data_IF_146168014594
#
_entry.id   IF_146168014594
#
_cell.length_a   1.000
_cell.length_b   1.000
_cell.length_c   1.000
_cell.angle_alpha   90.00
_cell.angle_beta   90.00
_cell.angle_gamma   90.00
#
_symmetry.space_group_name_H-M   'P 1'
#
loop_
_entity.id
_entity.type
_entity.pdbx_description
1 polymer ?
#
# COMPACT_ATOMS: atom_id res chain seq x y z
N UNK A 1 -25.56 0.02 -23.16
CA UNK A 1 -23.93 -0.38 -22.51
C UNK A 1 -24.18 0.00 -21.02
N UNK A 2 -24.50 -1.35 -20.51
CA UNK A 2 -24.77 -1.66 -18.81
C UNK A 2 -23.76 -0.51 -18.37
N UNK A 3 -24.08 0.85 -17.39
CA UNK A 3 -23.50 1.23 -16.89
C UNK A 3 -23.16 0.72 -15.54
N UNK A 4 -22.04 0.03 -15.94
CA UNK A 4 -21.32 -0.52 -14.92
C UNK A 4 -20.90 -0.17 -12.87
N UNK A 5 -22.14 0.46 -12.63
CA UNK A 5 -21.52 1.24 -11.10
C UNK A 5 -20.61 0.81 -10.04
N UNK A 6 -19.64 1.36 -9.88
CA UNK A 6 -18.66 0.92 -9.19
C UNK A 6 -19.72 0.54 -7.41
N UNK A 7 -20.08 -0.51 -6.52
CA UNK A 7 -20.71 -0.30 -5.70
C UNK A 7 -20.19 0.72 -4.77
N UNK A 8 -20.88 1.71 -3.95
CA UNK A 8 -20.84 2.55 -3.29
C UNK A 8 -19.71 2.27 -2.04
N UNK A 9 -19.92 1.12 -1.37
CA UNK A 9 -18.96 0.24 -0.49
C UNK A 9 -17.42 0.22 -1.49
N UNK A 10 -17.20 -0.35 -2.07
CA UNK A 10 -15.56 -0.15 -2.65
C UNK A 10 -15.67 1.23 -2.95
N UNK A 11 -16.01 2.00 -3.17
CA UNK A 11 -16.04 3.47 -3.53
C UNK A 11 -15.64 3.86 -2.23
N UNK A 12 -15.62 3.89 -1.25
CA UNK A 12 -15.73 4.55 0.33
C UNK A 12 -14.82 3.96 0.33
N UNK A 13 -14.68 2.63 0.17
CA UNK A 13 -13.07 1.52 0.68
C UNK A 13 -12.04 2.22 0.63
N UNK A 14 -12.06 1.87 -0.91
CA UNK A 14 -10.71 2.30 -2.04
C UNK A 14 -10.29 3.83 -1.77
N UNK A 15 -11.61 4.85 -1.22
CA UNK A 15 -10.91 6.68 -1.65
C UNK A 15 -11.30 6.96 -0.36
N UNK A 16 -11.60 6.35 0.88
CA UNK A 16 -11.09 7.11 2.01
C UNK A 16 -10.42 6.30 2.97
N UNK A 17 -11.11 4.79 3.16
CA UNK A 17 -10.37 4.24 4.16
C UNK A 17 -8.91 3.78 3.52
N UNK A 18 -8.57 2.78 2.86
CA UNK A 18 -7.45 2.80 1.88
C UNK A 18 -6.42 3.87 2.29
N UNK A 19 -6.48 5.34 1.56
CA UNK A 19 -5.89 6.26 1.67
C UNK A 19 -5.49 6.84 3.00
N UNK A 20 -6.44 7.35 4.10
CA UNK A 20 -6.07 7.01 5.51
C UNK A 20 -5.41 6.05 6.36
N UNK A 21 -5.38 4.66 5.69
CA UNK A 21 -4.38 3.83 6.44
C UNK A 21 -3.20 3.75 5.91
N UNK A 22 -2.71 4.28 4.73
CA UNK A 22 -1.01 4.84 3.85
C UNK A 22 -0.76 6.03 4.76
N UNK A 23 -1.90 6.98 5.14
CA UNK A 23 -0.98 8.10 5.96
C UNK A 23 -0.12 7.07 6.74
N UNK A 24 -0.67 6.75 8.15
CA UNK A 24 0.35 6.07 9.20
C UNK A 24 1.39 5.32 8.69
N UNK A 25 1.26 4.33 7.88
CA UNK A 25 2.43 3.27 6.81
C UNK A 25 3.42 4.39 6.78
N UNK A 26 3.05 5.47 5.75
CA UNK A 26 4.23 6.33 5.56
C UNK A 26 4.83 7.04 6.36
N UNK A 27 4.39 7.71 7.77
CA UNK A 27 4.79 8.31 9.03
C UNK A 27 5.85 7.13 9.43
N UNK A 28 4.95 5.87 9.75
CA UNK A 28 6.25 5.04 10.40
C UNK A 28 6.93 4.34 9.86
N UNK A 29 6.99 4.51 8.12
CA UNK A 29 8.34 3.78 7.39
C UNK A 29 9.71 5.29 7.72
N UNK A 30 9.28 6.48 8.18
CA UNK A 30 9.43 7.32 7.93
C UNK A 30 10.64 8.12 8.94
N UNK A 31 9.71 7.82 9.91
CA UNK A 31 10.16 7.88 11.26
C UNK A 31 10.26 6.61 12.69
N UNK A 32 9.64 5.86 12.25
CA UNK A 32 9.37 4.41 13.11
C UNK A 32 10.15 3.54 12.28
N UNK A 33 10.66 2.92 11.49
CA UNK A 33 10.77 2.13 10.60
C UNK A 33 11.23 0.83 10.75
N UNK A 34 11.64 0.93 12.30
CA UNK A 34 11.78 -0.81 13.12
C UNK A 34 10.55 -1.24 13.45
N UNK A 35 9.19 -0.17 13.91
CA UNK A 35 8.07 -0.84 13.89
C UNK A 35 7.64 -1.56 12.56
N UNK A 36 7.80 -1.06 11.91
CA UNK A 36 7.27 -1.35 10.14
C UNK A 36 8.09 -2.76 9.60
N UNK A 37 9.58 -2.79 10.32
CA UNK A 37 10.07 -4.09 9.83
C UNK A 37 9.61 -5.14 11.04
N UNK A 38 9.46 -4.99 12.37
CA UNK A 38 8.99 -5.93 13.18
C UNK A 38 7.69 -6.55 12.74
N UNK A 39 6.68 -5.61 12.30
CA UNK A 39 5.67 -6.07 11.63
C UNK A 39 5.45 -7.00 10.84
N UNK A 40 6.90 -6.79 9.68
CA UNK A 40 6.43 -7.78 8.57
C UNK A 40 7.76 -8.74 8.87
N UNK A 41 8.84 -8.93 9.62
CA UNK A 41 9.66 -9.47 9.36
C UNK A 41 9.86 -10.45 10.94
N UNK A 42 9.88 -11.76 11.02
CA UNK A 42 10.79 -12.14 12.57
C UNK A 42 11.77 -10.93 12.62
N UNK A 43 11.98 -10.35 14.20
CA UNK A 43 13.42 -10.29 14.39
C UNK A 43 14.69 -11.75 14.32
N UNK A 44 14.25 -12.62 14.00
CA UNK A 44 14.84 -13.82 13.87
C UNK A 44 15.55 -13.83 12.31
N UNK A 45 14.84 -13.19 11.60
CA UNK A 45 15.62 -13.01 10.08
C UNK A 45 16.48 -11.33 10.25
N UNK A 46 15.70 -10.53 10.41
CA UNK A 46 16.03 -9.29 10.42
C UNK A 46 16.08 -8.39 11.34
N UNK A 47 17.08 -7.36 11.67
CA UNK A 47 17.33 -6.17 13.13
C UNK A 47 17.33 -5.16 11.91
N UNK A 48 16.42 -4.08 12.39
CA UNK A 48 16.67 -2.70 12.10
C UNK A 48 18.19 -2.66 11.99
N UNK A 49 18.30 -1.86 10.57
CA UNK A 49 19.84 -1.53 9.95
C UNK A 49 19.78 -0.12 9.71
N UNK A 50 20.27 1.14 10.25
CA UNK A 50 20.17 2.36 9.96
C UNK A 50 20.56 2.74 8.57
N UNK A 51 21.64 1.77 8.01
CA UNK A 51 22.41 1.84 6.41
C UNK A 51 20.84 1.64 5.82
N UNK A 52 20.18 0.83 5.46
CA UNK A 52 18.82 0.56 5.08
C UNK A 52 17.94 1.57 4.76
N UNK A 53 17.95 2.54 6.06
CA UNK A 53 16.98 3.92 6.10
C UNK A 53 16.86 4.25 4.65
N UNK A 54 17.43 4.42 3.75
CA UNK A 54 17.17 4.91 2.38
C UNK A 54 15.96 4.22 1.70
N UNK A 55 15.86 2.69 1.47
CA UNK A 55 15.13 2.23 1.46
C UNK A 55 13.78 1.97 1.85
N UNK A 56 13.41 2.11 3.32
CA UNK A 56 12.54 2.96 3.90
C UNK A 56 11.75 4.24 3.51
N UNK A 57 12.33 4.69 3.32
CA UNK A 57 12.25 6.16 2.41
C UNK A 57 11.71 6.18 0.64
N UNK A 58 12.24 5.03 0.31
CA UNK A 58 11.35 4.75 -0.77
C UNK A 58 10.98 3.92 -1.15
N UNK A 59 10.74 3.42 -0.40
CA UNK A 59 9.22 2.62 0.23
C UNK A 59 7.67 3.47 0.77
N UNK A 60 8.52 4.11 1.59
CA UNK A 60 7.39 5.54 2.10
C UNK A 60 6.88 6.13 0.78
N UNK A 61 7.46 7.02 -0.42
CA UNK A 61 7.38 7.37 -1.15
C UNK A 61 6.35 6.59 -2.09
N UNK A 62 6.68 5.88 -2.01
CA UNK A 62 5.94 4.20 -3.25
C UNK A 62 4.66 4.58 -2.29
N UNK A 63 4.13 4.00 -1.18
CA UNK A 63 2.68 4.04 -0.65
C UNK A 63 2.07 5.48 -0.33
N UNK A 64 3.37 6.66 -0.20
CA UNK A 64 2.51 8.02 -0.65
C UNK A 64 2.06 8.11 -1.57
N UNK A 65 3.06 7.63 -2.99
CA UNK A 65 2.25 7.61 -4.58
C UNK A 65 0.36 6.94 -4.73
N UNK A 66 0.85 5.54 -3.72
CA UNK A 66 -0.92 4.94 -3.76
C UNK A 66 -1.75 6.10 -3.43
N UNK A 67 -1.60 6.52 -2.17
CA UNK A 67 -2.20 6.93 -1.35
C UNK A 67 -2.89 8.29 -2.49
N UNK A 68 -1.78 9.06 -3.07
CA UNK A 68 -2.42 9.78 -3.94
C UNK A 68 -3.33 9.13 -5.09
N UNK A 69 -2.90 7.69 -5.52
CA UNK A 69 -3.76 7.65 -6.67
C UNK A 69 -4.96 7.11 -6.60
N UNK A 70 -4.92 6.42 -4.96
CA UNK A 70 -6.32 6.46 -4.36
C UNK A 70 -7.26 7.32 -4.01
N UNK A 71 -6.46 8.09 -3.48
CA UNK A 71 -7.17 9.28 -3.09
C UNK A 71 -7.24 10.52 -3.99
N UNK A 72 -7.00 10.45 -4.48
CA UNK A 72 -7.12 12.01 -5.92
C UNK A 72 -7.40 11.61 -7.36
N UNK A 73 -6.61 10.33 -7.63
CA UNK A 73 -7.39 9.60 -9.30
C UNK A 73 -8.01 9.28 -9.00
N UNK A 74 -8.80 8.38 -8.45
CA UNK A 74 -10.06 7.63 -8.35
C UNK A 74 -11.61 8.60 -7.93
N UNK A 75 -11.00 9.74 -7.01
CA UNK A 75 -12.02 10.75 -6.87
C UNK A 75 -12.58 11.82 -8.36
N UNK A 76 -11.52 11.63 -9.00
CA UNK A 76 -11.44 12.63 -10.52
C UNK A 76 -12.33 11.65 -11.72
N UNK A 77 -11.21 10.23 -11.30
CA UNK A 77 -11.95 9.79 -12.55
C UNK A 77 -13.16 8.92 -12.23
N UNK A 78 -14.08 9.39 -13.46
CA UNK A 78 -15.77 8.57 -13.77
C UNK A 78 -15.78 6.75 -14.54
N UNK A 79 -14.30 6.87 -15.13
CA UNK A 79 -14.26 5.65 -15.85
C UNK A 79 -13.78 4.39 -14.94
N UNK A 80 -14.51 3.02 -15.21
CA UNK A 80 -14.69 2.06 -14.54
C UNK A 80 -13.08 1.41 -14.68
N UNK A 81 -12.73 1.36 -15.89
CA UNK A 81 -11.42 0.95 -16.44
C UNK A 81 -10.47 1.23 -15.41
N UNK A 82 -10.40 2.76 -15.61
CA UNK A 82 -9.42 3.59 -15.00
C UNK A 82 -8.87 3.14 -13.44
N UNK A 83 -9.92 2.95 -12.57
CA UNK A 83 -10.94 2.18 -11.69
C UNK A 83 -9.98 0.92 -11.27
N UNK A 84 -10.64 -0.16 -11.96
CA UNK A 84 -10.05 -1.31 -11.93
C UNK A 84 -8.55 -1.92 -12.45
N UNK A 85 -7.82 -0.89 -13.08
CA UNK A 85 -6.52 -0.90 -13.85
C UNK A 85 -5.67 -0.54 -11.77
N UNK A 86 -6.06 0.78 -11.39
CA UNK A 86 -5.32 0.92 -10.17
C UNK A 86 -5.61 0.38 -9.21
N UNK A 87 -6.76 -0.01 -8.35
CA UNK A 87 -7.15 -1.24 -7.46
C UNK A 87 -6.49 -2.96 -8.04
N UNK A 88 -6.27 -3.17 -9.32
CA UNK A 88 -5.32 -4.06 -9.93
C UNK A 88 -3.90 -3.90 -9.30
N UNK A 89 -3.29 -2.68 -9.54
CA UNK A 89 -1.98 -2.71 -9.34
C UNK A 89 -2.05 -2.77 -7.75
N UNK A 90 -2.82 -2.23 -7.09
CA UNK A 90 -2.73 -1.84 -5.36
C UNK A 90 -2.86 -4.02 -5.13
N UNK A 91 -3.71 -4.31 -5.38
CA UNK A 91 -3.80 -5.75 -5.09
C UNK A 91 -2.68 -6.35 -5.56
N UNK A 92 -1.79 -6.44 -6.48
CA UNK A 92 -0.53 -6.69 -7.29
C UNK A 92 0.08 -6.45 -6.01
N UNK A 93 0.25 -5.04 -5.49
CA UNK A 93 1.50 -4.62 -4.50
C UNK A 93 1.26 -5.69 -3.44
N UNK A 94 -0.19 -5.63 -2.74
CA UNK A 94 -0.29 -6.52 -1.35
C UNK A 94 -0.02 -7.80 -1.64
N UNK A 95 -0.21 -8.19 -3.33
CA UNK A 95 -0.23 -9.89 -3.45
C UNK A 95 1.86 -9.91 -2.82
N UNK A 96 2.21 -8.75 -3.68
CA UNK A 96 4.00 -8.82 -3.62
C UNK A 96 4.61 -9.13 -2.31
N UNK A 97 4.19 -8.09 -1.30
CA UNK A 97 4.65 -7.95 -0.28
C UNK A 97 3.42 -9.55 0.85
N UNK A 98 3.20 -9.75 0.54
CA UNK A 98 1.92 -11.46 0.76
C UNK A 98 3.14 -12.49 0.61
N UNK A 99 3.02 -12.32 -0.48
CA UNK A 99 3.73 -13.63 -1.23
C UNK A 99 5.71 -13.33 -0.69
N UNK A 100 6.40 -12.18 -0.35
CA UNK A 100 7.49 -11.84 -0.12
C UNK A 100 7.59 -12.18 1.69
N UNK A 101 6.55 -12.11 2.63
CA UNK A 101 6.51 -12.79 3.87
C UNK A 101 6.42 -14.20 4.11
N UNK A 102 5.50 -14.65 2.86
CA UNK A 102 5.25 -16.05 3.02
C UNK A 102 6.65 -17.14 2.51
N UNK A 103 7.39 -16.35 1.31
CA UNK A 103 7.93 -17.14 1.01
C UNK A 103 9.60 -16.98 1.42
N UNK A 104 9.48 -15.49 2.85
CA UNK A 104 11.27 -15.80 3.29
C UNK A 104 11.30 -15.79 4.78
N UNK A 105 9.71 -15.70 5.44
CA UNK A 105 9.23 -15.75 7.02
C UNK A 105 9.33 -17.29 7.01
N UNK A 106 8.99 -18.52 6.16
CA UNK A 106 8.78 -19.98 6.15
C UNK A 106 9.58 -20.62 6.02
N UNK A 107 10.95 -20.14 5.38
CA UNK A 107 12.19 -21.11 5.11
C UNK A 107 13.19 -20.81 6.31
#
# INVERSE_FOLDING_TARGET
MAQQSIHSFYRVWFTCVDPLTLIPTVYALIYTPEFMLEGLIPPSMAVYNPLEGFFYHQLSALYAFVGIMLGGVLRVTSDIKVWRIIVAGVLLVDVSILASVKLYCNA
#
